data_IF_086063236186
#
_entry.id   IF_086063236186
#
_cell.length_a   1.000
_cell.length_b   1.000
_cell.length_c   1.000
_cell.angle_alpha   90.00
_cell.angle_beta   90.00
_cell.angle_gamma   90.00
#
_symmetry.space_group_name_H-M   'P 1'
#
loop_
_entity.id
_entity.type
_entity.pdbx_description
1 polymer ?
2 water ?
#
# COMPACT_ATOMS: atom_id res chain seq x y z
N UNK A 1 -7.24 -7.57 -12.00
CA UNK A 1 -6.19 -6.56 -11.98
C UNK A 1 -6.21 -5.74 -13.26
N UNK A 2 -7.07 -4.71 -13.30
CA UNK A 2 -7.31 -3.94 -14.52
C UNK A 2 -6.01 -3.60 -15.23
N UNK A 3 -5.05 -3.01 -14.52
CA UNK A 3 -3.68 -3.01 -15.03
C UNK A 3 -2.76 -3.91 -14.21
N UNK A 4 -2.69 -3.72 -12.89
CA UNK A 4 -1.93 -4.65 -12.07
C UNK A 4 -2.58 -4.78 -10.70
N UNK A 5 -2.00 -5.66 -9.88
CA UNK A 5 -2.44 -5.89 -8.51
C UNK A 5 -1.27 -5.58 -7.59
N UNK A 6 -1.51 -4.83 -6.52
CA UNK A 6 -0.41 -4.43 -5.64
C UNK A 6 -0.62 -4.96 -4.23
N UNK A 7 0.50 -5.25 -3.57
CA UNK A 7 0.53 -5.45 -2.12
C UNK A 7 1.49 -4.41 -1.59
N UNK A 8 1.03 -3.58 -0.65
CA UNK A 8 1.84 -2.50 -0.11
C UNK A 8 2.08 -2.75 1.37
N UNK A 9 3.34 -2.73 1.77
CA UNK A 9 3.73 -2.83 3.18
C UNK A 9 4.53 -1.58 3.51
N UNK A 10 4.38 -1.07 4.73
CA UNK A 10 5.08 0.17 5.05
C UNK A 10 5.56 0.17 6.49
N UNK A 11 6.69 0.83 6.68
CA UNK A 11 7.37 0.98 7.96
C UNK A 11 7.60 2.48 8.08
N UNK A 12 6.72 3.18 8.81
CA UNK A 12 6.69 4.64 8.82
C UNK A 12 6.76 5.10 10.27
N UNK A 13 7.45 6.22 10.51
CA UNK A 13 7.60 6.72 11.87
C UNK A 13 6.24 7.05 12.48
N UNK A 14 6.20 7.04 13.82
CA UNK A 14 4.93 7.20 14.51
C UNK A 14 4.25 8.53 14.19
N UNK A 15 5.01 9.58 13.90
CA UNK A 15 4.38 10.88 13.63
C UNK A 15 3.62 10.89 12.31
N UNK A 16 3.88 9.93 11.44
CA UNK A 16 3.33 9.96 10.10
C UNK A 16 2.54 8.72 9.73
N UNK A 17 2.58 7.66 10.54
CA UNK A 17 2.08 6.37 10.09
C UNK A 17 0.56 6.40 9.92
N UNK A 18 -0.14 7.08 10.81
CA UNK A 18 -1.60 7.02 10.76
C UNK A 18 -2.17 7.85 9.61
N UNK A 19 -1.44 8.86 9.11
CA UNK A 19 -1.87 9.52 7.88
C UNK A 19 -1.65 8.64 6.66
N UNK A 20 -0.59 7.83 6.66
CA UNK A 20 -0.39 6.87 5.56
C UNK A 20 -1.50 5.83 5.56
N UNK A 21 -1.83 5.29 6.74
CA UNK A 21 -2.93 4.34 6.85
C UNK A 21 -4.24 4.92 6.31
N UNK A 22 -4.57 6.15 6.72
CA UNK A 22 -5.84 6.74 6.29
C UNK A 22 -5.87 6.96 4.79
N UNK A 23 -4.74 7.37 4.20
CA UNK A 23 -4.68 7.55 2.75
C UNK A 23 -4.87 6.23 2.02
N UNK A 24 -4.18 5.17 2.46
CA UNK A 24 -4.27 3.92 1.73
C UNK A 24 -5.64 3.28 1.87
N UNK A 25 -6.35 3.54 2.98
CA UNK A 25 -7.71 3.02 3.12
C UNK A 25 -8.64 3.58 2.06
N UNK A 26 -8.32 4.75 1.52
CA UNK A 26 -9.12 5.31 0.45
C UNK A 26 -8.82 4.70 -0.92
N UNK A 27 -7.88 3.76 -1.01
CA UNK A 27 -7.45 3.29 -2.33
C UNK A 27 -7.35 1.78 -2.40
N UNK A 28 -7.10 1.12 -1.27
CA UNK A 28 -6.80 -0.30 -1.27
C UNK A 28 -7.48 -0.99 -0.08
N UNK A 29 -7.50 -2.32 -0.14
CA UNK A 29 -8.05 -3.13 0.94
C UNK A 29 -7.05 -3.26 2.08
N UNK A 30 -7.51 -3.04 3.30
CA UNK A 30 -6.66 -3.18 4.48
C UNK A 30 -6.58 -4.65 4.87
N UNK A 31 -5.37 -5.21 4.89
CA UNK A 31 -5.17 -6.64 5.17
C UNK A 31 -4.92 -6.89 6.64
N UNK A 32 -3.99 -6.13 7.21
CA UNK A 32 -3.67 -6.16 8.63
C UNK A 32 -2.81 -4.92 8.88
N UNK A 33 -2.23 -4.83 10.08
CA UNK A 33 -1.42 -3.67 10.39
C UNK A 33 -0.34 -3.46 9.34
N UNK A 34 -0.39 -2.29 8.71
CA UNK A 34 0.62 -1.80 7.77
C UNK A 34 0.70 -2.63 6.49
N UNK A 35 -0.38 -3.31 6.12
CA UNK A 35 -0.44 -4.05 4.87
C UNK A 35 -1.74 -3.73 4.15
N UNK A 36 -1.64 -3.40 2.86
CA UNK A 36 -2.79 -3.15 1.99
C UNK A 36 -2.62 -3.92 0.69
N UNK A 37 -3.74 -4.21 0.02
CA UNK A 37 -3.65 -4.83 -1.30
C UNK A 37 -4.88 -4.49 -2.14
N UNK A 38 -4.74 -4.64 -3.44
CA UNK A 38 -5.87 -4.45 -4.35
C UNK A 38 -5.45 -4.22 -5.78
N UNK A 39 -6.46 -4.22 -6.65
CA UNK A 39 -6.24 -3.97 -8.08
C UNK A 39 -6.17 -2.48 -8.36
N UNK A 40 -5.30 -2.08 -9.29
CA UNK A 40 -5.16 -0.68 -9.64
C UNK A 40 -4.94 -0.52 -11.14
N UNK A 41 -5.34 0.64 -11.67
CA UNK A 41 -4.85 1.06 -12.96
C UNK A 41 -3.44 1.64 -12.80
N UNK A 42 -2.75 1.77 -13.94
CA UNK A 42 -1.43 2.40 -13.93
C UNK A 42 -1.51 3.83 -13.42
N UNK A 43 -2.53 4.57 -13.84
CA UNK A 43 -2.69 5.95 -13.38
C UNK A 43 -2.99 6.00 -11.88
N UNK A 44 -3.80 5.05 -11.39
CA UNK A 44 -4.11 5.02 -9.97
C UNK A 44 -2.88 4.63 -9.17
N UNK A 45 -2.05 3.71 -9.68
CA UNK A 45 -0.79 3.42 -9.01
C UNK A 45 0.08 4.67 -8.91
N UNK A 46 0.14 5.47 -9.99
CA UNK A 46 0.95 6.69 -9.94
C UNK A 46 0.42 7.65 -8.89
N UNK A 47 -0.90 7.72 -8.73
CA UNK A 47 -1.49 8.62 -7.75
C UNK A 47 -1.26 8.11 -6.33
N UNK A 48 -1.31 6.79 -6.15
CA UNK A 48 -1.00 6.22 -4.84
C UNK A 48 0.45 6.50 -4.47
N UNK A 49 1.36 6.25 -5.41
CA UNK A 49 2.77 6.53 -5.16
C UNK A 49 2.99 8.00 -4.83
N UNK A 50 2.37 8.91 -5.59
CA UNK A 50 2.54 10.34 -5.33
C UNK A 50 1.94 10.74 -3.98
N UNK A 51 0.79 10.17 -3.63
CA UNK A 51 0.22 10.45 -2.32
C UNK A 51 1.11 9.99 -1.19
N UNK A 52 1.70 8.80 -1.33
CA UNK A 52 2.58 8.28 -0.28
C UNK A 52 3.84 9.13 -0.15
N UNK A 53 4.42 9.55 -1.27
CA UNK A 53 5.62 10.39 -1.22
C UNK A 53 5.35 11.72 -0.52
N UNK A 54 4.13 12.24 -0.62
CA UNK A 54 3.80 13.48 0.07
C UNK A 54 3.67 13.28 1.57
N UNK A 55 3.36 12.06 2.02
CA UNK A 55 3.10 11.81 3.43
C UNK A 55 4.29 11.25 4.19
N UNK A 56 5.29 10.70 3.51
CA UNK A 56 6.39 10.06 4.20
C UNK A 56 7.61 10.97 4.19
N UNK A 57 8.54 10.67 5.10
CA UNK A 57 9.88 11.24 5.12
C UNK A 57 10.80 10.21 4.48
N UNK A 58 11.29 10.52 3.28
CA UNK A 58 12.04 9.53 2.52
C UNK A 58 13.40 9.20 3.12
N UNK A 59 13.88 9.97 4.10
CA UNK A 59 15.10 9.60 4.81
C UNK A 59 14.86 8.62 5.95
N UNK A 60 13.61 8.46 6.40
CA UNK A 60 13.29 7.62 7.56
C UNK A 60 12.40 6.45 7.21
N UNK A 61 11.34 6.68 6.44
CA UNK A 61 10.28 5.71 6.24
C UNK A 61 10.58 4.81 5.05
N UNK A 62 9.92 3.65 5.01
CA UNK A 62 10.07 2.76 3.88
C UNK A 62 8.72 2.17 3.49
N UNK A 63 8.39 2.27 2.21
CA UNK A 63 7.20 1.65 1.64
C UNK A 63 7.67 0.71 0.54
N UNK A 64 7.20 -0.53 0.56
CA UNK A 64 7.49 -1.50 -0.49
C UNK A 64 6.18 -1.81 -1.20
N UNK A 65 6.17 -1.61 -2.52
CA UNK A 65 5.00 -1.87 -3.35
C UNK A 65 5.33 -3.07 -4.24
N UNK A 66 4.79 -4.23 -3.88
CA UNK A 66 4.90 -5.40 -4.76
C UNK A 66 3.92 -5.25 -5.91
N UNK A 67 4.39 -5.47 -7.15
CA UNK A 67 3.58 -5.27 -8.34
C UNK A 67 3.35 -6.63 -8.99
N UNK A 68 2.09 -7.07 -9.01
CA UNK A 68 1.72 -8.42 -9.40
C UNK A 68 0.74 -8.39 -10.57
N UNK A 69 0.62 -9.52 -11.26
CA UNK A 69 -0.18 -9.58 -12.48
C UNK A 69 -1.66 -9.72 -12.18
N UNK A 70 -1.98 -10.29 -11.02
CA UNK A 70 -3.35 -10.54 -10.59
C UNK A 70 -3.30 -10.78 -9.09
N UNK A 71 -4.47 -10.94 -8.49
CA UNK A 71 -4.55 -11.18 -7.06
C UNK A 71 -3.80 -12.47 -6.72
N UNK A 72 -2.84 -12.42 -5.81
CA UNK A 72 -2.04 -13.60 -5.49
C UNK A 72 -2.78 -14.56 -4.58
N UNK A 73 -2.44 -15.84 -4.72
CA UNK A 73 -2.92 -16.80 -3.76
C UNK A 73 -2.24 -16.56 -2.41
N UNK A 74 -2.96 -16.86 -1.33
CA UNK A 74 -2.37 -16.69 -0.01
C UNK A 74 -2.99 -17.69 0.95
N UNK A 75 -2.23 -18.01 2.00
CA UNK A 75 -2.71 -18.80 3.12
C UNK A 75 -2.64 -17.95 4.38
N UNK A 76 -3.69 -18.01 5.19
CA UNK A 76 -3.77 -17.25 6.43
C UNK A 76 -3.61 -18.22 7.59
N UNK A 77 -2.70 -17.89 8.51
CA UNK A 77 -2.56 -18.61 9.77
C UNK A 77 -3.17 -17.75 10.87
N UNK A 78 -4.03 -18.35 11.70
CA UNK A 78 -4.72 -17.59 12.72
C UNK A 78 -5.94 -16.88 12.16
N UNK A 79 -6.28 -15.76 12.80
CA UNK A 79 -7.42 -14.93 12.41
C UNK A 79 -8.71 -15.73 12.32
#
# INVERSE_FOLDING_TARGET
>A
AMDMYVVIVYDVAVERVNRVKKFLRRHLHWVQNSVFEGEVTLAEFERIKAGLLDLIDEDEDSVVIYKLRSMPKREVLGMEKNPLEDII
#
